data_IF_409560959940
#
_entry.id   IF_409560959940
#
_cell.length_a   1.000
_cell.length_b   1.000
_cell.length_c   1.000
_cell.angle_alpha   90.00
_cell.angle_beta   90.00
_cell.angle_gamma   90.00
#
_symmetry.space_group_name_H-M   'P 1'
#
loop_
_entity.id
_entity.type
_entity.pdbx_description
1 polymer ?
#
# COMPACT_ATOMS: atom_id res chain seq x y z
N UNK A 1 0.91 3.63 0.47
CA UNK A 1 1.01 2.98 -0.15
C UNK A 1 -0.55 2.51 -0.50
N UNK A 2 -1.25 2.40 0.50
CA UNK A 2 -3.31 2.18 0.67
C UNK A 2 -3.92 3.49 0.27
N UNK A 3 -3.10 4.86 0.77
CA UNK A 3 -3.88 5.93 0.23
C UNK A 3 -3.53 6.05 -1.07
N UNK A 4 -2.02 6.08 -1.72
CA UNK A 4 -2.64 6.47 -3.20
C UNK A 4 -2.68 5.16 -4.23
N UNK A 5 -3.67 4.44 -3.90
CA UNK A 5 -4.22 3.45 -4.23
C UNK A 5 -5.94 3.65 -3.96
N UNK A 6 -6.25 4.30 -3.08
CA UNK A 6 -7.61 5.13 -3.33
C UNK A 6 -7.94 6.24 -3.74
N UNK A 7 -6.98 7.25 -3.80
CA UNK A 7 -6.70 8.65 -4.44
C UNK A 7 -6.46 8.44 -6.26
N UNK A 8 -5.93 6.58 -6.12
CA UNK A 8 -6.38 6.86 -7.70
C UNK A 8 -7.10 6.01 -8.41
N UNK A 9 -7.68 5.38 -7.26
CA UNK A 9 -9.09 4.86 -7.64
C UNK A 9 -10.32 6.20 -7.93
N UNK A 10 -10.24 7.26 -6.95
CA UNK A 10 -10.86 8.09 -6.96
C UNK A 10 -10.74 9.07 -8.63
N UNK A 11 -9.94 8.66 -9.44
CA UNK A 11 -9.40 9.55 -10.48
C UNK A 11 -8.30 10.57 -10.53
N UNK A 12 -7.70 10.38 -9.49
CA UNK A 12 -6.68 11.65 -9.36
C UNK A 12 -5.30 11.36 -10.17
N UNK A 13 -4.93 11.91 -10.50
CA UNK A 13 -3.33 11.40 -11.39
C UNK A 13 -2.27 12.04 -10.44
N UNK A 14 -1.58 10.91 -10.95
CA UNK A 14 0.06 11.11 -9.89
C UNK A 14 0.81 11.52 -11.21
N UNK A 15 1.62 12.67 -11.15
CA UNK A 15 2.93 13.23 -11.89
C UNK A 15 4.16 12.85 -11.13
N UNK A 16 5.44 12.63 -12.00
CA UNK A 16 6.67 12.63 -11.37
C UNK A 16 7.22 13.90 -11.87
N UNK A 17 7.47 14.88 -11.02
CA UNK A 17 8.04 16.24 -11.43
C UNK A 17 9.28 15.84 -11.73
N UNK A 18 10.34 16.16 -12.74
CA UNK A 18 11.72 16.26 -13.57
C UNK A 18 12.48 17.14 -11.73
N UNK A 19 13.47 16.74 -11.81
CA UNK A 19 14.36 17.67 -11.26
C UNK A 19 14.52 17.53 -9.75
N UNK A 20 13.41 17.00 -9.02
CA UNK A 20 12.93 16.58 -7.51
C UNK A 20 13.25 15.41 -7.09
N UNK A 21 14.43 15.64 -5.89
CA UNK A 21 14.70 14.83 -4.36
C UNK A 21 13.91 14.42 -3.78
N UNK A 22 14.14 13.08 -3.53
CA UNK A 22 13.51 12.41 -2.16
C UNK A 22 14.63 12.05 -1.37
N UNK A 23 14.61 12.95 -0.37
CA UNK A 23 15.87 12.12 0.91
C UNK A 23 15.01 11.37 1.70
N UNK A 24 15.06 10.01 1.29
CA UNK A 24 14.97 8.85 3.00
C UNK A 24 15.61 9.01 3.68
N UNK A 25 15.70 9.06 4.73
CA UNK A 25 16.49 8.59 5.80
C UNK A 25 16.09 7.35 6.59
N UNK A 26 17.28 6.04 6.79
CA UNK A 26 16.57 5.12 6.52
C UNK A 26 16.16 5.57 7.96
N UNK A 27 15.33 4.66 8.62
CA UNK A 27 14.77 4.49 10.22
C UNK A 27 15.91 3.36 10.64
N UNK A 28 15.63 3.38 12.16
CA UNK A 28 16.97 2.72 13.00
C UNK A 28 15.68 1.06 12.35
N UNK A 29 16.24 0.04 12.20
CA UNK A 29 15.56 -1.02 12.24
C UNK A 29 14.83 -1.53 13.42
N UNK A 30 13.62 -1.52 13.73
CA UNK A 30 12.75 -1.31 15.06
C UNK A 30 12.21 -3.01 15.21
N UNK A 31 11.91 -3.60 16.37
CA UNK A 31 12.00 -4.85 16.33
C UNK A 31 10.71 -5.07 15.75
N UNK A 32 9.73 -4.01 15.60
CA UNK A 32 8.59 -4.43 14.46
C UNK A 32 8.98 -5.07 13.03
N UNK A 33 10.27 -4.41 12.82
CA UNK A 33 10.58 -4.88 11.31
C UNK A 33 11.21 -6.39 11.51
N UNK A 34 12.45 -6.95 12.32
CA UNK A 34 12.05 -7.78 12.54
C UNK A 34 11.23 -9.06 12.36
N UNK A 35 9.97 -8.62 13.44
CA UNK A 35 8.75 -9.51 13.34
C UNK A 35 8.06 -9.71 12.02
N UNK A 36 8.19 -8.69 11.21
CA UNK A 36 7.65 -8.42 10.20
C UNK A 36 8.55 -9.05 9.06
N UNK A 37 9.99 -9.66 8.94
CA UNK A 37 10.58 -10.14 8.32
C UNK A 37 10.41 -11.74 8.19
N UNK A 38 10.32 -11.97 9.86
CA UNK A 38 10.33 -13.14 10.25
C UNK A 38 9.36 -14.22 10.71
N UNK A 39 8.40 -13.49 11.14
CA UNK A 39 6.89 -14.34 11.20
C UNK A 39 6.33 -14.50 9.75
N UNK A 40 5.95 -15.85 9.49
CA UNK A 40 5.39 -16.32 8.54
C UNK A 40 3.92 -15.68 8.60
N UNK A 41 3.01 -16.49 9.57
CA UNK A 41 1.44 -16.36 9.93
C UNK A 41 1.70 -14.55 9.54
N UNK A 42 2.03 -13.73 10.52
CA UNK A 42 1.67 -11.95 10.35
C UNK A 42 1.87 -11.58 9.10
N UNK A 43 3.00 -12.17 8.37
CA UNK A 43 2.78 -11.84 6.46
C UNK A 43 1.86 -12.38 5.82
N UNK A 44 1.43 -13.56 6.00
CA UNK A 44 0.37 -14.10 5.32
C UNK A 44 -0.92 -13.22 5.71
N UNK A 45 -1.23 -13.01 6.82
CA UNK A 45 -2.20 -11.96 7.40
C UNK A 45 -2.06 -11.11 6.57
N UNK A 46 -0.79 -10.37 7.08
CA UNK A 46 -1.03 -8.91 6.14
C UNK A 46 -1.32 -9.07 4.48
N UNK A 47 -0.97 -9.78 3.99
CA UNK A 47 -1.34 -10.24 2.45
C UNK A 47 -2.77 -10.23 1.79
N UNK A 48 -3.31 -11.13 3.37
CA UNK A 48 -4.57 -10.99 2.94
C UNK A 48 -5.55 -9.71 3.33
N UNK A 49 -4.91 -8.56 4.26
CA UNK A 49 -5.45 -7.80 4.42
C UNK A 49 -5.11 -7.03 3.55
N UNK A 50 -3.99 -6.95 2.71
CA UNK A 50 -3.53 -5.91 1.83
C UNK A 50 -5.03 -6.32 -0.21
N UNK A 51 -5.50 -7.66 0.11
CA UNK A 51 -6.23 -8.16 -1.06
C UNK A 51 -7.28 -7.78 -0.61
N UNK A 52 -7.71 -7.68 1.01
CA UNK A 52 -9.24 -7.28 1.29
C UNK A 52 -9.33 -5.64 1.38
N UNK A 53 -8.53 -5.06 1.50
CA UNK A 53 -8.30 -3.12 1.00
C UNK A 53 -8.49 -3.15 -0.22
N UNK A 54 -7.49 -3.66 -1.21
CA UNK A 54 -7.95 -3.54 -2.46
C UNK A 54 -9.34 -4.06 -3.11
N UNK A 55 -9.92 -5.13 -3.03
CA UNK A 55 -11.15 -5.21 -3.28
C UNK A 55 -12.26 -4.51 -2.57
N UNK A 56 -12.12 -4.26 -1.63
CA UNK A 56 -12.82 -2.62 -1.02
C UNK A 56 -12.94 -1.27 -1.85
N UNK A 57 -11.64 -1.14 -1.76
CA UNK A 57 -11.74 0.28 -2.74
C UNK A 57 -12.22 0.19 -4.25
N UNK A 58 -11.50 -1.40 -5.01
CA UNK A 58 -12.63 -1.83 -5.73
C UNK A 58 -14.01 -1.82 -6.17
N UNK A 59 -14.45 -2.12 -5.08
CA UNK A 59 -15.88 -2.37 -4.87
C UNK A 59 -16.54 -1.01 -4.88
N UNK A 60 -15.77 0.02 -3.86
CA UNK A 60 -16.66 1.24 -3.56
C UNK A 60 -16.13 2.32 -4.55
N UNK A 61 -15.88 2.45 -5.45
CA UNK A 61 -15.44 3.31 -6.43
C UNK A 61 -15.31 3.04 -8.21
N UNK A 62 -16.35 1.61 -7.50
CA UNK A 62 -16.83 0.70 -9.32
C UNK A 62 -15.80 0.49 -10.19
N UNK A 63 -14.57 -0.32 -9.42
CA UNK A 63 -13.18 -0.09 -10.33
C UNK A 63 -13.08 -1.77 -10.36
N UNK A 64 -12.98 -2.31 -11.63
CA UNK A 64 -12.59 -3.59 -11.97
C UNK A 64 -13.47 -4.61 -11.99
N UNK A 65 -13.12 -6.21 -11.86
CA UNK A 65 -14.41 -7.03 -11.98
C UNK A 65 -14.72 -7.36 -10.39
N UNK A 66 -14.65 -6.74 -9.61
CA UNK A 66 -14.70 -7.41 -8.15
C UNK A 66 -16.31 -6.20 -7.74
N UNK A 67 -16.80 -6.90 -8.39
CA UNK A 67 -18.75 -6.44 -7.67
C UNK A 67 -18.72 -6.51 -6.72
#
# INVERSE_FOLDING_TARGET
MTHTAELFAAGYLFFVLPDVWLVHVPHKPTSYFAHHVQDLQHRLRNRVQRFEFVGDVMRRYGVGSCK
#
